data_IF_069668029936
#
_entry.id   IF_069668029936
#
_cell.length_a   1.000
_cell.length_b   1.000
_cell.length_c   1.000
_cell.angle_alpha   90.00
_cell.angle_beta   90.00
_cell.angle_gamma   90.00
#
_symmetry.space_group_name_H-M   'P 1'
#
loop_
_entity.id
_entity.type
_entity.pdbx_description
1 polymer ?
#
# COMPACT_ATOMS: atom_id res chain seq x y z
N UNK A 1 11.79 14.60 -3.28
CA UNK A 1 12.51 12.98 -3.09
C UNK A 1 13.80 13.31 -2.73
N UNK A 2 14.60 12.93 -1.30
CA UNK A 2 15.83 12.67 -1.30
C UNK A 2 16.71 11.13 -1.83
N UNK A 3 16.60 10.68 -2.56
CA UNK A 3 16.95 9.96 -3.10
C UNK A 3 18.50 9.80 -3.16
N UNK A 4 19.63 9.29 -3.59
CA UNK A 4 20.62 9.40 -3.76
C UNK A 4 20.86 9.15 -5.73
N UNK A 5 21.69 10.43 -6.19
CA UNK A 5 21.35 10.33 -7.38
C UNK A 5 22.41 9.34 -8.35
N UNK A 6 22.91 8.16 -8.10
CA UNK A 6 23.36 6.98 -8.31
C UNK A 6 22.06 6.22 -8.30
N UNK A 7 21.04 6.17 -8.07
CA UNK A 7 19.77 5.33 -7.90
C UNK A 7 19.14 5.72 -9.66
N UNK A 8 19.39 6.95 -10.11
CA UNK A 8 18.40 7.14 -11.11
C UNK A 8 18.75 6.20 -12.16
N UNK A 9 17.67 5.62 -12.89
CA UNK A 9 18.02 5.59 -14.22
C UNK A 9 17.59 5.48 -15.48
N UNK A 10 18.39 5.56 -16.08
CA UNK A 10 18.27 5.95 -17.16
C UNK A 10 17.09 5.24 -18.22
N UNK A 11 16.39 5.76 -19.67
CA UNK A 11 15.51 5.01 -20.20
C UNK A 11 15.88 3.87 -20.99
N UNK A 12 17.37 4.23 -21.15
CA UNK A 12 18.26 2.64 -22.26
C UNK A 12 18.34 2.02 -20.73
N UNK A 13 17.56 1.81 -19.35
CA UNK A 13 18.05 0.75 -18.66
C UNK A 13 19.24 0.68 -17.79
N UNK A 14 19.79 1.83 -18.25
CA UNK A 14 21.42 1.77 -17.58
C UNK A 14 21.39 2.79 -15.98
N UNK A 15 22.27 2.52 -14.88
CA UNK A 15 22.50 3.66 -14.03
C UNK A 15 22.58 4.95 -15.00
N UNK A 16 21.94 6.55 -14.72
CA UNK A 16 22.02 7.62 -15.70
C UNK A 16 23.61 8.30 -14.64
N UNK A 17 24.23 7.63 -13.71
CA UNK A 17 25.11 8.07 -13.38
C UNK A 17 26.01 6.31 -13.02
N UNK A 18 27.59 6.21 -13.39
CA UNK A 18 28.06 5.33 -13.38
C UNK A 18 28.68 4.34 -11.99
N UNK A 19 29.15 5.55 -11.04
CA UNK A 19 29.28 5.34 -9.63
C UNK A 19 28.97 6.12 -8.40
N UNK A 20 28.17 5.91 -7.18
CA UNK A 20 28.13 6.39 -6.44
C UNK A 20 28.71 7.45 -5.47
N UNK A 21 28.30 8.81 -5.36
CA UNK A 21 29.15 9.35 -4.44
C UNK A 21 29.37 8.99 -3.17
N UNK A 22 30.20 9.42 -2.40
CA UNK A 22 31.22 8.65 -1.19
C UNK A 22 30.26 9.33 0.09
N UNK A 23 29.63 10.46 -0.55
CA UNK A 23 28.67 10.45 0.84
C UNK A 23 27.35 9.35 0.20
N UNK A 24 26.54 8.84 -0.36
CA UNK A 24 25.72 8.03 -0.75
C UNK A 24 26.40 6.96 -0.21
N UNK A 25 27.54 6.58 -0.26
CA UNK A 25 28.04 4.95 0.31
C UNK A 25 28.01 5.18 2.03
N UNK A 26 28.43 6.38 2.77
CA UNK A 26 28.34 6.58 4.42
C UNK A 26 26.45 6.48 4.26
N UNK A 27 25.36 7.44 3.98
CA UNK A 27 24.50 7.84 4.35
C UNK A 27 23.52 6.27 3.86
N UNK A 28 23.72 5.87 2.99
CA UNK A 28 22.39 4.67 2.26
C UNK A 28 23.23 3.22 3.05
N UNK A 29 24.53 3.24 3.25
CA UNK A 29 25.26 2.01 4.01
C UNK A 29 24.95 0.71 2.59
N UNK A 30 25.32 0.95 1.32
CA UNK A 30 25.27 0.08 0.58
C UNK A 30 23.58 -0.44 -0.14
N UNK A 31 22.71 0.13 0.47
CA UNK A 31 21.38 0.31 -0.30
C UNK A 31 21.12 1.00 -1.73
N UNK A 32 21.68 1.78 -1.83
CA UNK A 32 22.24 2.79 -3.00
C UNK A 32 21.84 1.98 -4.21
N UNK A 33 22.61 0.53 -3.70
CA UNK A 33 23.16 -0.11 -4.97
C UNK A 33 21.74 -1.60 -5.37
N UNK A 34 20.86 -1.54 -4.38
CA UNK A 34 19.88 -2.07 -4.67
C UNK A 34 18.16 -1.04 -4.94
N UNK A 35 18.65 0.19 -4.64
CA UNK A 35 18.05 0.97 -5.22
C UNK A 35 17.69 1.42 -6.78
N UNK A 36 16.67 1.44 -7.25
CA UNK A 36 16.30 1.93 -8.63
C UNK A 36 15.28 3.06 -8.59
N UNK A 37 15.60 3.89 -8.79
CA UNK A 37 14.54 4.97 -9.22
C UNK A 37 14.36 5.48 -10.76
N UNK A 38 12.97 4.97 -11.54
CA UNK A 38 12.49 5.31 -12.75
C UNK A 38 11.92 7.04 -12.16
N UNK A 39 11.90 8.03 -13.38
CA UNK A 39 10.96 9.34 -13.52
C UNK A 39 10.26 8.72 -14.60
N UNK A 40 9.16 8.11 -13.99
CA UNK A 40 7.78 7.87 -15.12
C UNK A 40 6.23 8.06 -14.20
N UNK A 41 5.44 8.11 -15.25
CA UNK A 41 4.14 7.90 -14.46
C UNK A 41 3.86 6.63 -15.12
N UNK A 42 3.29 6.27 -13.53
CA UNK A 42 3.37 4.90 -12.69
C UNK A 42 2.36 3.84 -13.59
N UNK A 43 1.58 4.05 -14.89
CA UNK A 43 0.76 3.22 -15.45
C UNK A 43 1.77 3.02 -16.77
N UNK A 44 2.64 4.30 -17.08
CA UNK A 44 3.13 3.80 -18.08
C UNK A 44 4.39 2.77 -17.82
N UNK A 45 5.25 3.00 -16.22
CA UNK A 45 6.09 2.27 -15.99
C UNK A 45 5.86 0.92 -16.09
N UNK A 46 4.53 0.76 -15.23
CA UNK A 46 4.12 -0.96 -15.32
C UNK A 46 4.27 -1.59 -16.81
N UNK A 47 4.05 -0.94 -17.54
CA UNK A 47 3.69 -1.27 -19.07
C UNK A 47 4.66 -1.38 -19.46
N UNK A 48 5.78 -0.30 -19.44
CA UNK A 48 6.91 -0.53 -20.57
C UNK A 48 7.97 -0.80 -19.84
N UNK A 49 8.04 -1.45 -18.60
CA UNK A 49 8.92 -1.72 -18.20
C UNK A 49 8.90 -3.48 -18.46
N UNK A 50 10.54 -4.24 -19.10
CA UNK A 50 10.11 -5.17 -19.84
C UNK A 50 11.01 -5.98 -18.95
N UNK A 51 11.34 -6.53 -17.89
CA UNK A 51 11.23 -7.31 -16.43
C UNK A 51 10.35 -7.89 -16.58
N UNK A 52 10.51 -9.44 -16.68
CA UNK A 52 9.11 -10.62 -16.52
C UNK A 52 9.06 -10.41 -15.18
N UNK A 53 9.73 -9.60 -14.12
CA UNK A 53 9.74 -9.77 -12.42
C UNK A 53 8.53 -9.38 -12.18
N UNK A 54 8.49 -9.95 -10.83
CA UNK A 54 6.65 -9.96 -9.79
C UNK A 54 7.31 -9.34 -8.98
N UNK A 55 6.90 -8.77 -8.51
CA UNK A 55 6.58 -8.43 -6.77
C UNK A 55 5.85 -8.96 -5.98
N UNK A 56 6.78 -9.27 -4.39
CA UNK A 56 5.88 -9.53 -3.82
C UNK A 56 5.21 -8.11 -2.85
N UNK A 57 5.67 -7.14 -3.06
CA UNK A 57 5.08 -6.00 -2.07
C UNK A 57 5.32 -4.98 -3.44
N UNK A 58 4.27 -4.45 -3.80
CA UNK A 58 4.04 -2.63 -3.81
C UNK A 58 3.55 -1.96 -3.09
N UNK A 59 4.04 -0.84 -2.86
CA UNK A 59 3.70 0.55 -1.94
C UNK A 59 3.23 1.44 -2.92
N UNK A 60 2.20 2.26 -3.09
CA UNK A 60 1.74 3.23 -3.80
C UNK A 60 0.99 4.34 -2.88
N UNK A 61 2.05 5.45 -2.48
CA UNK A 61 2.18 6.48 -2.37
C UNK A 61 1.62 7.35 -3.31
N UNK A 62 0.62 7.98 -3.66
CA UNK A 62 0.48 8.93 -4.90
C UNK A 62 -0.73 9.95 -4.78
N UNK A 63 -0.77 11.13 -4.58
CA UNK A 63 -1.09 12.39 -4.56
C UNK A 63 -1.20 12.76 -5.62
N UNK A 64 -2.36 13.74 -6.40
CA UNK A 64 -2.31 14.95 -7.52
C UNK A 64 -2.11 15.97 -6.80
N UNK A 65 -1.77 16.38 -5.52
CA UNK A 65 -1.21 17.59 -5.11
C UNK A 65 -2.75 18.17 -4.27
N UNK A 66 -3.64 18.00 -4.15
CA UNK A 66 -4.66 18.11 -3.28
C UNK A 66 -4.81 17.50 -2.35
N UNK A 67 -3.89 16.28 -2.46
CA UNK A 67 -3.88 15.68 -1.30
C UNK A 67 -5.37 14.33 -1.65
N UNK A 68 -5.67 13.90 -3.05
CA UNK A 68 -6.67 12.82 -3.70
C UNK A 68 -5.72 11.72 -4.12
N UNK A 69 -6.46 11.33 -3.70
CA UNK A 69 -5.80 10.02 -4.48
C UNK A 69 -5.92 9.57 -6.33
N UNK A 70 -4.66 9.63 -6.92
CA UNK A 70 -5.42 9.81 -8.92
C UNK A 70 -6.26 8.87 -8.94
N UNK A 71 -7.42 9.59 -9.68
CA UNK A 71 -8.62 8.79 -10.33
C UNK A 71 -8.10 7.34 -11.46
N UNK A 72 -6.56 7.66 -12.06
CA UNK A 72 -5.94 6.98 -12.91
C UNK A 72 -5.23 5.45 -12.28
N UNK A 73 -4.88 5.70 -11.22
CA UNK A 73 -4.55 4.78 -10.42
C UNK A 73 -5.60 3.92 -9.67
N UNK A 74 -6.87 4.24 -9.69
CA UNK A 74 -7.59 3.20 -9.09
C UNK A 74 -8.95 3.00 -10.02
N UNK A 75 -9.18 3.63 -11.37
CA UNK A 75 -9.98 3.07 -11.45
C UNK A 75 -10.05 1.89 -12.28
N UNK A 76 -11.06 0.84 -12.25
CA UNK A 76 -10.92 -0.54 -12.67
C UNK A 76 -10.88 -0.56 -14.45
N UNK A 77 -11.74 0.74 -15.48
CA UNK A 77 -11.28 0.75 -16.65
C UNK A 77 -9.75 1.20 -16.70
N UNK A 78 -9.35 1.49 -16.23
CA UNK A 78 -7.83 1.93 -16.52
C UNK A 78 -6.94 0.77 -16.75
N UNK A 79 -5.70 0.82 -17.81
CA UNK A 79 -5.29 -0.36 -17.50
C UNK A 79 -4.22 -0.29 -16.45
N UNK A 80 -3.87 0.27 -15.25
CA UNK A 80 -3.03 0.15 -14.21
C UNK A 80 -3.02 -0.74 -13.50
N UNK A 81 -4.39 -1.23 -12.86
CA UNK A 81 -4.44 -1.55 -11.69
C UNK A 81 -4.58 -3.41 -12.86
N UNK A 82 -5.57 -3.39 -13.44
CA UNK A 82 -4.72 -4.69 -14.48
C UNK A 82 -3.23 -5.12 -14.65
N UNK A 83 -2.51 -4.21 -15.40
CA UNK A 83 -0.99 -4.41 -15.38
C UNK A 83 -0.71 -5.03 -13.97
N UNK A 84 -1.02 -3.60 -12.88
CA UNK A 84 -0.46 -4.17 -11.67
C UNK A 84 -1.02 -5.73 -11.19
N UNK A 85 -2.04 -6.27 -11.54
CA UNK A 85 -2.23 -7.16 -10.81
C UNK A 85 -1.63 -8.87 -11.63
N UNK A 86 -1.22 -8.29 -12.83
CA UNK A 86 -0.24 -9.63 -13.32
C UNK A 86 0.97 -8.84 -12.88
N UNK A 87 1.55 -7.57 -12.68
CA UNK A 87 2.79 -7.74 -12.08
C UNK A 87 3.06 -8.42 -10.45
N UNK A 88 2.27 -8.47 -9.53
CA UNK A 88 2.06 -9.14 -7.87
C UNK A 88 2.05 -10.65 -8.04
N UNK A 89 3.24 -10.97 -7.64
CA UNK A 89 3.34 -12.59 -7.26
C UNK A 89 1.77 -13.11 -6.95
N UNK A 90 1.65 -14.18 -7.72
CA UNK A 90 0.36 -14.65 -7.43
C UNK A 90 -0.28 -15.61 -6.13
N UNK A 91 0.84 -15.59 -5.49
CA UNK A 91 0.27 -16.32 -4.27
C UNK A 91 0.83 -15.56 -2.95
N UNK A 92 1.25 -14.40 -3.00
CA UNK A 92 2.14 -14.02 -1.60
C UNK A 92 1.91 -12.58 -2.04
N UNK A 93 1.84 -11.88 -3.26
CA UNK A 93 1.81 -10.57 -3.67
C UNK A 93 0.55 -9.49 -2.79
N UNK A 94 0.98 -8.77 -2.28
CA UNK A 94 0.89 -7.68 -1.85
C UNK A 94 0.60 -6.20 -1.56
N UNK A 95 -0.22 -5.53 -1.79
CA UNK A 95 -0.55 -4.16 -2.27
C UNK A 95 -0.87 -3.41 -1.50
N UNK A 96 -0.16 -2.08 -1.17
CA UNK A 96 -0.05 -1.16 0.26
C UNK A 96 -0.71 0.00 -0.26
N UNK A 97 -1.16 0.29 0.09
CA UNK A 97 -2.20 2.22 -1.08
C UNK A 97 -2.24 2.86 0.05
N UNK A 98 -1.33 4.12 0.02
CA UNK A 98 -1.42 5.07 1.29
C UNK A 98 -2.21 6.20 0.81
N UNK A 99 -3.86 6.15 1.51
CA UNK A 99 -5.03 6.81 1.44
C UNK A 99 -5.37 8.21 2.34
N UNK A 100 -5.31 9.59 2.16
CA UNK A 100 -5.73 10.61 2.84
C UNK A 100 -7.20 10.14 3.12
N UNK A 101 -7.87 10.18 4.68
CA UNK A 101 -9.08 10.20 5.19
C UNK A 101 -9.76 11.29 4.17
N UNK A 102 -10.93 10.71 3.70
CA UNK A 102 -12.06 12.10 2.21
C UNK A 102 -13.29 11.95 3.40
N UNK A 103 -12.87 11.89 4.89
CA UNK A 103 -14.16 12.13 5.48
C UNK A 103 -14.27 13.74 5.82
N UNK A 104 -15.03 14.63 5.00
CA UNK A 104 -15.37 15.86 5.65
C UNK A 104 -15.54 15.69 7.36
N UNK A 105 -14.96 16.28 7.70
CA UNK A 105 -14.77 16.65 9.76
C UNK A 105 -16.04 17.54 9.85
N UNK A 106 -17.30 17.39 8.56
CA UNK A 106 -18.30 18.58 9.26
C UNK A 106 -19.80 17.80 9.08
N UNK A 107 -20.40 17.40 9.97
CA UNK A 107 -21.42 17.26 9.64
C UNK A 107 -22.07 18.59 9.22
N UNK A 108 -23.36 17.89 8.60
CA UNK A 108 -24.11 18.96 7.98
C UNK A 108 -25.15 20.10 8.64
N UNK A 109 -24.95 19.94 9.81
CA UNK A 109 -25.18 20.63 10.84
C UNK A 109 -24.15 22.07 11.76
N UNK A 110 -22.60 21.45 11.22
CA UNK A 110 -21.29 21.86 11.87
C UNK A 110 -21.24 21.83 13.04
N UNK A 111 -21.78 20.79 13.75
CA UNK A 111 -21.17 20.07 15.16
C UNK A 111 -20.04 19.36 14.91
N UNK A 112 -18.94 19.60 15.86
CA UNK A 112 -17.89 18.77 16.03
C UNK A 112 -18.55 17.18 16.59
N UNK A 113 -18.48 16.08 15.81
CA UNK A 113 -19.00 14.81 16.16
C UNK A 113 -18.38 14.74 17.49
N UNK A 114 -19.19 13.73 18.18
CA UNK A 114 -18.87 13.12 19.75
C UNK A 114 -17.42 12.31 19.42
N UNK A 115 -16.69 11.91 20.78
CA UNK A 115 -15.68 11.58 20.67
C UNK A 115 -15.54 9.83 20.02
N UNK A 116 -17.38 9.67 20.32
CA UNK A 116 -17.87 8.11 20.26
C UNK A 116 -17.84 7.70 18.43
N UNK A 117 -17.52 8.89 17.23
CA UNK A 117 -17.51 8.36 16.17
C UNK A 117 -16.21 7.81 15.61
N UNK A 118 -15.40 7.70 15.91
CA UNK A 118 -14.15 6.83 16.29
C UNK A 118 -13.38 5.98 14.77
N UNK A 119 -14.30 6.17 14.40
CA UNK A 119 -14.24 5.07 13.33
C UNK A 119 -14.50 5.79 12.01
N UNK A 120 -13.59 7.32 11.47
CA UNK A 120 -14.04 7.98 10.40
C UNK A 120 -14.89 7.35 9.42
N UNK A 121 -16.07 6.86 9.07
CA UNK A 121 -16.79 6.36 7.92
C UNK A 121 -15.99 6.85 6.69
N UNK A 122 -15.32 6.34 6.01
CA UNK A 122 -15.27 5.86 4.42
C UNK A 122 -15.81 6.31 3.85
N UNK A 123 -15.08 7.33 3.15
CA UNK A 123 -16.28 8.51 2.28
C UNK A 123 -16.23 7.65 1.17
N UNK A 124 -17.54 7.90 0.27
CA UNK A 124 -17.93 7.49 -1.11
C UNK A 124 -16.84 6.63 -1.81
N UNK A 125 -15.36 7.82 -2.11
CA UNK A 125 -14.51 8.07 -2.87
C UNK A 125 -13.57 7.05 -2.24
N UNK A 126 -13.10 7.00 -0.91
CA UNK A 126 -12.09 5.58 -0.55
C UNK A 126 -12.95 4.57 -0.83
N UNK A 127 -14.26 4.12 -0.48
CA UNK A 127 -14.54 2.88 -0.40
C UNK A 127 -14.93 2.56 -1.29
N UNK A 128 -15.12 3.10 -2.60
CA UNK A 128 -15.04 2.91 -4.53
C UNK A 128 -13.33 2.61 -4.37
N UNK A 129 -12.44 3.83 -3.76
CA UNK A 129 -11.13 2.99 -4.27
C UNK A 129 -10.72 1.35 -3.74
N UNK A 130 -11.08 1.34 -2.16
CA UNK A 130 -11.03 0.32 -1.91
C UNK A 130 -11.66 -0.94 -2.53
N UNK A 131 -12.52 -0.70 -2.77
CA UNK A 131 -13.62 -1.79 -3.72
C UNK A 131 -12.80 -2.32 -4.74
N UNK A 132 -11.99 -0.93 -5.68
CA UNK A 132 -11.87 -1.62 -7.14
C UNK A 132 -10.54 -2.09 -7.00
N UNK A 133 -9.57 -1.66 -5.24
CA UNK A 133 -8.09 -2.24 -5.41
C UNK A 133 -8.90 -3.78 -5.00
N UNK A 134 -9.76 -4.08 -4.48
CA UNK A 134 -10.15 -5.54 -3.88
C UNK A 134 -10.64 -6.85 -5.16
N UNK A 135 -11.13 -6.19 -6.60
CA UNK A 135 -11.83 -6.85 -6.57
C UNK A 135 -11.00 -7.12 -8.06
N UNK A 136 -10.16 -5.91 -7.81
CA UNK A 136 -9.30 -6.63 -9.33
C UNK A 136 -7.84 -7.25 -9.12
N UNK A 137 -7.46 -7.25 -7.58
CA UNK A 137 -5.99 -7.50 -7.24
C UNK A 137 -5.66 -8.61 -6.30
N UNK A 138 -6.70 -8.76 -5.43
CA UNK A 138 -7.56 -10.09 -4.60
C UNK A 138 -7.54 -11.49 -5.03
N UNK A 139 -8.25 -11.22 -6.47
CA UNK A 139 -8.56 -12.18 -7.34
C UNK A 139 -9.70 -13.37 -6.22
N UNK A 140 -9.74 -14.69 -6.69
CA UNK A 140 -10.57 -15.62 -5.57
C UNK A 140 -10.46 -15.73 -4.34
N UNK A 141 -9.32 -15.58 -3.53
CA UNK A 141 -8.40 -15.88 -2.72
C UNK A 141 -7.88 -15.09 -1.95
N UNK A 142 -7.48 -13.76 -2.72
CA UNK A 142 -7.14 -12.61 -1.40
C UNK A 142 -8.18 -12.17 -0.31
N UNK A 143 -7.33 -11.32 0.22
CA UNK A 143 -8.31 -10.68 1.07
C UNK A 143 -7.86 -9.12 0.78
N UNK A 144 -8.58 -7.71 1.50
CA UNK A 144 -8.23 -6.50 1.34
C UNK A 144 -9.02 -6.33 2.41
N UNK A 145 -8.14 -5.17 3.57
CA UNK A 145 -8.16 -4.75 4.59
C UNK A 145 -7.69 -3.07 4.92
N UNK A 146 -8.19 -2.05 5.78
CA UNK A 146 -7.53 -1.22 6.04
C UNK A 146 -7.45 -1.11 7.60
N UNK A 147 -5.92 -0.64 7.49
CA UNK A 147 -5.56 0.03 8.68
C UNK A 147 -5.42 1.54 9.17
N UNK A 148 -6.24 2.57 9.76
CA UNK A 148 -6.68 3.37 10.04
C UNK A 148 -5.21 3.97 11.71
N UNK A 149 -5.13 5.36 11.20
CA UNK A 149 -4.56 6.02 11.93
C UNK A 149 -4.96 7.43 12.27
N UNK A 150 -6.30 7.76 12.55
CA UNK A 150 -7.23 8.33 12.46
C UNK A 150 -6.69 9.88 12.92
N UNK A 151 -5.32 9.91 13.96
CA UNK A 151 -4.40 11.03 14.61
C UNK A 151 -3.83 11.50 13.36
N UNK A 152 -3.80 11.00 12.46
CA UNK A 152 -2.60 11.75 10.64
C UNK A 152 -3.47 11.42 9.79
N UNK A 153 -4.96 11.28 10.39
CA UNK A 153 -6.00 11.54 8.93
C UNK A 153 -5.61 10.65 7.74
N UNK A 154 -4.75 8.92 8.24
CA UNK A 154 -4.59 8.41 7.24
C UNK A 154 -4.59 6.76 7.43
N UNK A 155 -4.91 6.47 6.38
CA UNK A 155 -5.50 4.95 6.20
C UNK A 155 -4.33 4.17 5.45
N UNK A 156 -4.11 3.12 5.71
CA UNK A 156 -3.81 2.01 4.34
C UNK A 156 -4.75 1.46 4.47
N UNK A 157 -4.58 1.27 3.02
CA UNK A 157 -5.28 -0.38 2.00
C UNK A 157 -4.76 -1.02 2.06
N UNK A 158 -4.74 -2.54 2.40
CA UNK A 158 -3.78 -3.47 2.40
C UNK A 158 -4.46 -4.65 0.88
N UNK A 159 -3.84 -4.79 0.38
CA UNK A 159 -4.50 -6.01 -0.90
C UNK A 159 -3.98 -7.27 -0.89
N UNK A 160 -3.77 -8.36 -0.52
CA UNK A 160 -2.65 -9.55 -0.23
C UNK A 160 -3.56 -10.75 -0.85
N UNK A 161 -2.72 -11.56 -1.68
CA UNK A 161 -3.24 -13.10 -2.02
C UNK A 161 -3.19 -14.11 -1.27
N UNK A 162 -2.07 -13.53 0.24
CA UNK A 162 -1.56 -14.89 0.87
C UNK A 162 -2.04 -14.77 1.74
N UNK A 163 -3.15 -13.93 2.45
CA UNK A 163 -3.15 -13.50 3.64
C UNK A 163 -4.46 -14.98 4.40
N UNK A 164 -5.10 -15.49 3.52
CA UNK A 164 -6.27 -16.30 3.53
C UNK A 164 -5.80 -18.04 3.36
N UNK A 165 -6.30 -19.07 4.20
CA UNK A 165 -5.88 -20.61 4.08
C UNK A 165 -6.88 -20.73 2.52
N UNK A 166 -6.23 -21.44 1.77
CA UNK A 166 -6.34 -22.18 0.74
C UNK A 166 -7.90 -23.25 0.67
N UNK A 167 -8.60 -23.29 1.78
CA UNK A 167 -10.06 -23.98 2.11
C UNK A 167 -11.06 -23.19 2.41
N UNK A 168 -10.70 -21.71 1.44
CA UNK A 168 -12.08 -21.74 1.14
C UNK A 168 -14.00 -21.27 2.04
N UNK A 169 -13.54 -21.57 2.82
CA UNK A 169 -14.81 -21.26 4.20
C UNK A 169 -14.95 -20.01 5.21
N UNK A 170 -15.69 -19.61 5.35
CA UNK A 170 -16.36 -18.46 5.99
C UNK A 170 -15.83 -18.37 7.69
N UNK A 171 -14.56 -18.89 7.56
CA UNK A 171 -13.53 -18.65 8.57
C UNK A 171 -12.41 -17.68 8.14
N UNK A 172 -12.27 -17.44 7.17
CA UNK A 172 -11.35 -15.96 6.78
C UNK A 172 -10.60 -14.84 7.43
N UNK A 173 -12.03 -14.32 8.26
CA UNK A 173 -11.55 -13.41 8.83
C UNK A 173 -10.76 -13.10 9.98
N UNK A 174 -11.86 -13.54 10.91
CA UNK A 174 -11.14 -14.55 12.05
C UNK A 174 -9.95 -14.93 12.17
N UNK A 175 -9.57 -15.86 11.09
CA UNK A 175 -8.29 -16.67 10.98
C UNK A 175 -7.41 -15.26 10.97
N UNK A 176 -7.44 -14.63 9.71
CA UNK A 176 -6.43 -14.03 9.36
C UNK A 176 -6.24 -12.91 10.01
N UNK A 177 -6.94 -12.38 11.12
CA UNK A 177 -6.50 -11.62 12.30
C UNK A 177 -5.87 -11.74 13.06
N UNK A 178 -6.25 -13.51 13.79
CA UNK A 178 -5.56 -14.13 14.49
C UNK A 178 -4.37 -14.74 14.07
N UNK A 179 -3.97 -14.27 13.02
CA UNK A 179 -2.61 -14.64 11.83
C UNK A 179 -1.79 -13.76 12.70
N UNK A 180 -1.98 -12.24 12.19
CA UNK A 180 -1.55 -11.01 12.12
C UNK A 180 -1.23 -10.57 13.61
N UNK A 181 -2.22 -11.21 14.73
CA UNK A 181 -1.91 -11.13 15.81
C UNK A 181 -0.91 -12.11 16.41
N UNK A 182 -0.45 -13.17 16.23
CA UNK A 182 0.68 -14.37 16.09
C UNK A 182 1.83 -13.90 15.74
N UNK A 183 2.02 -13.24 14.53
CA UNK A 183 2.82 -13.03 14.04
C UNK A 183 3.22 -11.28 14.25
N UNK A 184 2.30 -10.54 15.31
CA UNK A 184 3.01 -9.21 15.35
C UNK A 184 4.34 -8.70 16.34
N UNK A 185 4.32 -10.02 17.14
CA UNK A 185 5.58 -9.82 18.20
C UNK A 185 7.02 -10.46 17.62
N UNK A 186 6.97 -11.19 16.89
CA UNK A 186 7.41 -11.49 15.98
C UNK A 186 8.31 -10.66 14.92
N UNK A 187 7.31 -10.05 14.28
CA UNK A 187 8.03 -8.38 13.57
C UNK A 187 8.20 -7.66 14.04
N UNK A 188 7.77 -7.02 15.57
CA UNK A 188 7.98 -6.25 16.28
C UNK A 188 9.57 -6.12 17.07
N UNK A 189 10.11 -7.70 17.29
CA UNK A 189 11.17 -8.11 17.56
C UNK A 189 12.25 -7.62 16.36
N UNK A 190 11.53 -8.47 15.54
CA UNK A 190 12.58 -8.79 14.24
C UNK A 190 12.77 -7.52 13.35
N UNK A 191 12.33 -6.35 13.66
CA UNK A 191 12.37 -5.23 13.33
C UNK A 191 12.74 -4.15 14.28
N UNK A 192 12.64 -4.18 15.25
CA UNK A 192 13.46 -3.21 16.70
C UNK A 192 11.95 -2.21 16.23
N UNK A 193 11.02 -2.64 16.45
CA UNK A 193 10.05 -1.23 16.63
C UNK A 193 9.77 -0.86 17.61
N UNK A 194 9.42 0.70 17.49
CA UNK A 194 9.36 1.19 18.88
C UNK A 194 7.65 1.72 19.33
N UNK A 195 6.55 0.82 18.40
CA UNK A 195 6.04 0.71 19.03
C UNK A 195 4.99 -0.96 19.06
N UNK A 196 3.82 -1.10 19.19
CA UNK A 196 2.76 -2.24 19.07
C UNK A 196 2.80 -2.81 18.03
N UNK A 197 2.44 -3.47 17.13
CA UNK A 197 1.58 -3.89 15.64
C UNK A 197 0.26 -4.08 16.16
N UNK A 198 0.05 -4.86 17.72
CA UNK A 198 -0.99 -5.18 18.09
C UNK A 198 -1.87 -3.99 18.23
N UNK A 199 -1.78 -2.82 18.48
CA UNK A 199 -2.70 -2.25 18.95
C UNK A 199 -3.07 -1.91 17.61
N UNK A 200 -2.66 -1.61 16.74
CA UNK A 200 -3.22 -1.14 15.27
C UNK A 200 -3.83 -2.33 14.78
N UNK A 201 -3.60 -3.44 15.12
CA UNK A 201 -4.45 -4.31 14.48
C UNK A 201 -6.10 -4.75 15.57
N UNK A 202 -5.89 -4.28 16.57
CA UNK A 202 -7.04 -4.86 17.57
C UNK A 202 -8.04 -3.15 17.39
N UNK A 203 -7.49 -2.14 17.02
CA UNK A 203 -8.09 -0.93 17.15
C UNK A 203 -8.57 0.06 15.63
N UNK A 204 -8.04 -0.10 14.57
CA UNK A 204 -8.34 0.30 13.57
C UNK A 204 -8.13 -0.43 12.50
N UNK A 205 -8.32 -1.95 12.49
CA UNK A 205 -8.16 -2.97 11.06
C UNK A 205 -9.94 -2.90 10.65
N UNK A 206 -10.19 -2.97 9.25
CA UNK A 206 -11.43 -3.03 8.72
C UNK A 206 -11.05 -3.94 7.69
N UNK A 207 -12.13 -4.99 7.08
CA UNK A 207 -11.92 -5.63 6.34
C UNK A 207 -12.84 -5.18 4.71
N UNK A 208 -12.49 -4.74 3.75
CA UNK A 208 -13.40 -4.31 2.70
C UNK A 208 -14.09 -5.51 2.69
N UNK A 209 -15.24 -5.05 2.15
CA UNK A 209 -16.58 -5.69 1.66
C UNK A 209 -16.54 -6.02 0.12
#
# INVERSE_FOLDING_TARGET
MGFPAFSLMSPSGGRAISKPDDLDQVLWKGLHERLFLFESDAENFILNNSTEELYDMVFIDAYDGDDIFPHKLWNPQSPFLQLLSNRIHPRHGTVVVNLHSDSDIRDHDGSIPSVLQQLLPMGKYLSSVCRAYKDVLALSCGSAFLVSVPWVCNSSLVVSRGLTDRRGLLGKRDSAVEHLVSKSFEVEHLLDLPFSCLEYIKRNFMFVD
#
